data_IF_178952402824
#
_entry.id   IF_178952402824
#
_cell.length_a   1.000
_cell.length_b   1.000
_cell.length_c   1.000
_cell.angle_alpha   90.00
_cell.angle_beta   90.00
_cell.angle_gamma   90.00
#
_symmetry.space_group_name_H-M   'P 1'
#
loop_
_entity.id
_entity.type
_entity.pdbx_description
1 polymer ?
#
# COMPACT_ATOMS: atom_id res chain seq x y z
N UNK A 1 11.72 -21.64 16.68
CA UNK A 1 12.93 -20.94 16.34
C UNK A 1 13.20 -20.85 14.92
N UNK A 2 12.84 -21.57 13.87
CA UNK A 2 12.66 -21.36 12.14
C UNK A 2 11.80 -20.52 12.43
N UNK A 3 10.80 -20.11 12.61
CA UNK A 3 9.66 -18.95 12.44
C UNK A 3 10.55 -17.61 12.78
N UNK A 4 11.13 -16.97 13.49
CA UNK A 4 11.46 -15.73 14.26
C UNK A 4 12.80 -15.66 13.03
N UNK A 5 13.51 -16.35 12.53
CA UNK A 5 14.82 -16.26 11.65
C UNK A 5 14.09 -16.14 10.09
N UNK A 6 13.05 -16.58 10.18
CA UNK A 6 12.54 -15.97 8.55
C UNK A 6 12.21 -14.62 8.46
N UNK A 7 11.43 -14.03 9.54
CA UNK A 7 10.96 -12.75 10.10
C UNK A 7 11.94 -12.10 9.65
N UNK A 8 12.95 -11.83 10.67
CA UNK A 8 14.24 -11.28 10.72
C UNK A 8 15.12 -11.35 9.43
N UNK A 9 15.49 -12.49 9.13
CA UNK A 9 15.69 -12.34 7.35
C UNK A 9 14.98 -11.75 6.09
N UNK A 10 13.91 -11.53 6.56
CA UNK A 10 12.99 -10.71 5.16
C UNK A 10 13.44 -9.48 5.47
N UNK A 11 13.42 -8.75 7.09
CA UNK A 11 13.50 -7.65 7.69
C UNK A 11 15.10 -6.92 7.31
N UNK A 12 15.57 -7.80 7.47
CA UNK A 12 17.09 -7.31 7.21
C UNK A 12 17.32 -7.10 5.57
N UNK A 13 16.65 -8.15 4.67
CA UNK A 13 16.85 -8.15 3.37
C UNK A 13 16.07 -7.09 2.82
N UNK A 14 15.09 -6.45 3.19
CA UNK A 14 14.27 -5.35 2.76
C UNK A 14 15.26 -4.30 3.38
N UNK A 15 15.83 -4.01 4.50
CA UNK A 15 16.66 -3.18 4.57
C UNK A 15 17.88 -2.83 3.77
N UNK A 16 18.35 -3.74 3.82
CA UNK A 16 19.51 -4.05 2.63
C UNK A 16 19.19 -3.82 0.91
N UNK A 17 18.14 -3.92 1.03
CA UNK A 17 17.47 -3.70 -0.56
C UNK A 17 17.34 -2.28 -0.45
N UNK A 18 16.39 -1.92 0.03
CA UNK A 18 15.93 -0.63 0.53
C UNK A 18 16.90 0.57 0.53
N UNK A 19 17.96 0.26 1.76
CA UNK A 19 19.12 1.37 1.38
C UNK A 19 20.20 1.12 -0.34
N UNK A 20 20.28 0.12 -0.23
CA UNK A 20 20.49 0.04 -2.47
C UNK A 20 19.87 0.93 -2.77
N UNK A 21 18.76 0.87 -2.90
CA UNK A 21 18.12 1.70 -3.90
C UNK A 21 17.91 3.40 -3.42
N UNK A 22 17.66 3.59 -2.20
CA UNK A 22 17.97 4.72 -1.49
C UNK A 22 19.41 5.63 -2.20
N UNK A 23 20.34 4.51 -1.60
CA UNK A 23 21.91 5.17 -2.21
C UNK A 23 21.86 5.65 -3.98
N UNK A 24 21.01 4.56 -4.52
CA UNK A 24 21.50 4.85 -6.31
C UNK A 24 20.57 5.81 -6.55
N UNK A 25 19.37 5.66 -6.16
CA UNK A 25 18.07 6.49 -6.52
C UNK A 25 18.54 8.15 -6.11
N UNK A 26 19.04 8.28 -4.54
CA UNK A 26 19.04 9.81 -4.11
C UNK A 26 20.00 10.18 -4.23
N UNK A 27 21.41 9.42 -3.80
CA UNK A 27 22.86 10.35 -3.86
C UNK A 27 23.89 10.36 -4.84
N UNK A 28 23.30 9.39 -6.33
CA UNK A 28 24.39 9.43 -7.28
C UNK A 28 23.20 10.20 -8.16
N UNK A 29 21.90 10.92 -8.11
CA UNK A 29 21.43 12.19 -9.02
C UNK A 29 22.08 13.18 -8.63
N UNK A 30 23.33 13.50 -7.80
CA UNK A 30 24.64 14.22 -7.85
C UNK A 30 26.03 13.94 -8.91
N UNK A 31 26.11 12.93 -9.57
CA UNK A 31 27.15 12.29 -10.29
C UNK A 31 26.65 11.96 -11.83
N UNK A 32 26.75 12.81 -12.62
CA UNK A 32 27.36 12.41 -14.47
C UNK A 32 26.17 11.61 -14.77
N UNK A 33 25.72 12.14 -15.60
CA UNK A 33 25.07 11.60 -17.16
C UNK A 33 25.97 10.70 -17.41
N UNK A 34 25.87 8.99 -17.02
CA UNK A 34 26.48 8.07 -18.52
C UNK A 34 25.30 7.12 -18.73
N UNK A 35 25.74 7.12 -20.24
CA UNK A 35 24.77 6.49 -21.11
C UNK A 35 24.47 5.05 -21.11
N UNK A 36 25.00 4.53 -19.73
CA UNK A 36 24.43 3.18 -19.71
C UNK A 36 23.48 2.64 -19.23
N UNK A 37 22.49 1.73 -19.38
CA UNK A 37 21.43 1.29 -18.14
C UNK A 37 22.64 0.92 -17.15
N UNK A 38 22.43 0.88 -15.76
CA UNK A 38 22.93 0.61 -14.98
C UNK A 38 22.57 -0.82 -14.11
N UNK A 39 23.62 -1.84 -14.89
CA UNK A 39 23.22 -3.22 -14.51
C UNK A 39 23.15 -3.67 -13.09
N UNK A 40 23.52 -2.60 -12.32
CA UNK A 40 23.37 -2.66 -10.92
C UNK A 40 22.04 -2.64 -10.28
N UNK A 41 21.22 -1.70 -10.96
CA UNK A 41 19.82 -1.54 -10.83
C UNK A 41 18.89 -2.37 -10.96
N UNK A 42 19.08 -3.24 -12.11
CA UNK A 42 18.51 -4.72 -12.79
C UNK A 42 18.45 -5.63 -12.04
N UNK A 43 19.69 -5.90 -11.47
CA UNK A 43 19.94 -7.14 -10.59
C UNK A 43 19.32 -7.12 -9.05
N UNK A 44 19.17 -5.25 -8.72
CA UNK A 44 18.62 -5.15 -7.51
C UNK A 44 17.51 -5.75 -7.17
N UNK A 45 16.49 -5.30 -8.77
CA UNK A 45 15.39 -5.59 -9.15
C UNK A 45 14.48 -7.00 -8.86
N UNK A 46 15.60 -8.30 -9.19
CA UNK A 46 15.63 -9.51 -9.24
C UNK A 46 15.46 -9.88 -7.60
N UNK A 47 16.87 -9.38 -6.99
CA UNK A 47 16.73 -9.78 -5.50
C UNK A 47 15.70 -9.09 -4.51
N UNK A 48 14.67 -8.46 -4.71
CA UNK A 48 13.79 -7.44 -3.70
C UNK A 48 12.91 -9.33 -4.07
N UNK A 49 12.74 -9.84 -5.34
CA UNK A 49 11.85 -11.36 -5.00
C UNK A 49 12.16 -11.91 -3.42
N UNK A 50 13.28 -12.22 -3.07
CA UNK A 50 14.08 -12.87 -2.13
C UNK A 50 12.99 -12.62 -0.81
N UNK A 51 13.11 -11.17 -0.61
CA UNK A 51 12.31 -10.40 0.56
C UNK A 51 10.82 -10.49 0.55
N UNK A 52 10.50 -10.47 -0.62
CA UNK A 52 8.79 -10.71 -0.92
C UNK A 52 8.59 -11.74 -0.85
N UNK A 53 9.37 -13.18 -1.48
CA UNK A 53 9.06 -14.52 -0.55
C UNK A 53 8.75 -14.62 0.94
N UNK A 54 9.82 -14.30 1.33
CA UNK A 54 10.21 -14.70 2.75
C UNK A 54 8.88 -14.00 3.56
N UNK A 55 8.40 -12.99 3.30
CA UNK A 55 7.53 -12.05 3.87
C UNK A 55 6.08 -13.08 3.33
N UNK A 56 5.99 -13.20 2.28
CA UNK A 56 5.11 -14.00 1.86
C UNK A 56 4.42 -15.55 2.76
N UNK A 57 5.74 -16.07 3.15
CA UNK A 57 5.94 -17.31 3.47
C UNK A 57 5.46 -16.84 5.36
N UNK A 58 6.01 -15.76 5.43
CA UNK A 58 5.64 -15.37 7.18
C UNK A 58 4.34 -15.31 7.38
N UNK A 59 3.64 -14.23 6.56
CA UNK A 59 2.45 -14.35 6.07
C UNK A 59 1.37 -15.26 6.24
N UNK A 60 1.70 -16.52 5.97
CA UNK A 60 1.01 -17.51 4.89
C UNK A 60 1.51 -18.26 6.54
N UNK A 61 2.57 -18.03 6.70
CA UNK A 61 2.73 -19.18 8.58
C UNK A 61 1.58 -18.29 9.59
N UNK A 62 1.91 -17.12 9.71
CA UNK A 62 1.09 -16.22 10.50
C UNK A 62 -0.28 -16.32 10.91
N UNK A 63 -1.52 -16.56 9.35
CA UNK A 63 -2.61 -16.75 8.60
C UNK A 63 -2.98 -18.10 8.92
N UNK A 64 -2.31 -18.93 8.88
CA UNK A 64 -2.47 -20.35 8.69
C UNK A 64 -1.89 -20.80 9.54
N UNK A 65 -1.66 -20.54 11.11
CA UNK A 65 -1.51 -21.26 11.89
C UNK A 65 -2.24 -22.47 12.27
N UNK A 66 -3.16 -22.18 12.59
CA UNK A 66 -4.32 -22.86 13.26
C UNK A 66 -5.09 -23.15 12.18
N UNK A 67 -6.48 -23.78 12.61
CA UNK A 67 -7.14 -24.38 12.21
C UNK A 67 -8.34 -23.23 11.54
N UNK A 68 -7.68 -22.34 10.72
CA UNK A 68 -8.91 -21.69 10.03
C UNK A 68 -7.61 -19.91 9.81
N UNK A 69 -8.61 -18.89 8.91
CA UNK A 69 -8.08 -17.83 8.56
C UNK A 69 -7.45 -16.89 9.84
N UNK A 70 -6.99 -16.25 10.56
CA UNK A 70 -6.34 -15.62 11.62
C UNK A 70 -5.71 -14.13 10.88
N UNK A 71 -6.37 -12.94 11.00
CA UNK A 71 -6.54 -12.09 10.20
C UNK A 71 -6.68 -10.54 11.13
N UNK A 72 -6.22 -10.66 11.48
CA UNK A 72 -6.04 -9.21 12.92
C UNK A 72 -4.80 -8.14 12.25
N UNK A 73 -4.73 -7.30 13.47
CA UNK A 73 -4.31 -6.22 12.92
C UNK A 73 -2.77 -6.20 12.59
N UNK A 74 -2.00 -7.20 13.40
CA UNK A 74 -0.75 -6.99 12.28
C UNK A 74 -1.02 -7.93 10.90
N UNK A 75 -1.45 -8.86 10.86
CA UNK A 75 -1.79 -9.56 10.09
C UNK A 75 -2.09 -8.46 8.45
N UNK A 76 -3.17 -7.93 8.74
CA UNK A 76 -3.48 -6.56 7.73
C UNK A 76 -2.90 -5.64 7.51
N UNK A 77 -2.21 -4.85 8.10
CA UNK A 77 -1.29 -4.23 7.62
C UNK A 77 0.33 -4.60 7.27
N UNK A 78 0.53 -5.76 7.48
CA UNK A 78 1.63 -6.47 6.59
C UNK A 78 1.11 -7.13 5.51
N UNK A 79 -0.12 -7.50 5.35
CA UNK A 79 -0.60 -7.72 3.89
C UNK A 79 -0.56 -6.69 3.25
N UNK A 80 -1.03 -5.76 3.38
CA UNK A 80 -1.26 -4.49 2.58
C UNK A 80 -0.10 -3.73 2.32
N UNK A 81 0.71 -3.45 3.04
CA UNK A 81 2.41 -3.07 2.53
C UNK A 81 2.88 -4.35 1.80
N UNK A 82 3.37 -5.99 2.26
CA UNK A 82 3.18 -6.62 1.17
C UNK A 82 3.19 -6.62 -0.15
N UNK A 83 1.61 -6.50 -0.49
CA UNK A 83 1.51 -6.36 -1.71
C UNK A 83 1.50 -5.10 -2.27
N UNK A 84 1.77 -3.92 -1.52
CA UNK A 84 2.03 -2.50 -1.75
C UNK A 84 3.37 -2.76 -2.23
N UNK A 85 4.26 -3.53 -1.72
CA UNK A 85 5.99 -3.50 -1.84
C UNK A 85 5.87 -4.61 -3.31
N UNK A 86 4.63 -5.80 -3.26
CA UNK A 86 4.74 -6.40 -4.60
C UNK A 86 4.56 -5.75 -6.07
N UNK A 87 3.46 -4.56 -5.57
CA UNK A 87 2.91 -4.39 -6.75
C UNK A 87 4.43 -3.13 -7.20
N UNK A 88 4.95 -2.31 -6.40
CA UNK A 88 6.11 -1.54 -6.64
C UNK A 88 7.46 -2.39 -7.49
N UNK A 89 7.66 -3.78 -7.13
CA UNK A 89 8.42 -4.78 -7.48
C UNK A 89 8.16 -5.01 -9.08
N UNK A 90 6.87 -5.40 -8.86
CA UNK A 90 6.27 -5.31 -10.62
C UNK A 90 5.97 -4.28 -11.51
N UNK A 91 5.87 -3.12 -10.72
CA UNK A 91 5.88 -1.90 -11.90
C UNK A 91 7.03 -1.76 -12.41
N UNK A 92 8.05 -2.02 -11.66
CA UNK A 92 9.33 -1.83 -12.53
C UNK A 92 9.92 -2.49 -14.06
N UNK A 93 8.93 -3.65 -14.14
CA UNK A 93 9.07 -4.36 -15.36
C UNK A 93 8.47 -3.38 -16.24
N UNK A 94 7.89 -2.63 -16.02
CA UNK A 94 6.59 -1.83 -16.72
C UNK A 94 7.65 -0.05 -17.45
N UNK A 95 8.01 -0.02 -18.20
CA UNK A 95 8.78 1.41 -18.56
C UNK A 95 7.42 2.54 -18.27
N UNK A 96 6.34 2.40 -18.81
CA UNK A 96 5.19 3.13 -18.16
C UNK A 96 5.03 3.88 -16.95
N UNK A 97 5.56 2.85 -16.12
CA UNK A 97 5.29 2.72 -14.59
C UNK A 97 6.62 3.42 -14.07
N UNK A 98 7.62 3.31 -14.48
CA UNK A 98 8.84 3.80 -13.84
C UNK A 98 8.78 4.95 -13.00
N UNK A 99 7.78 5.76 -13.23
CA UNK A 99 8.09 7.25 -11.61
C UNK A 99 7.66 6.89 -10.50
N UNK A 100 7.18 5.09 -10.59
CA UNK A 100 6.70 4.20 -9.25
C UNK A 100 8.00 4.31 -8.17
N UNK A 101 9.38 4.09 -9.47
CA UNK A 101 10.46 4.05 -8.49
C UNK A 101 11.16 4.46 -7.86
N UNK A 102 10.92 5.85 -7.66
CA UNK A 102 11.90 6.70 -6.95
C UNK A 102 11.18 6.20 -5.10
N UNK A 103 9.69 5.74 -5.61
CA UNK A 103 9.36 5.22 -4.25
C UNK A 103 9.49 3.71 -3.32
N UNK A 104 10.49 3.15 -4.24
CA UNK A 104 10.79 1.01 -3.74
C UNK A 104 11.99 1.57 -2.84
N UNK A 105 12.41 2.48 -1.93
CA UNK A 105 13.14 2.49 -1.11
C UNK A 105 12.25 2.66 -0.03
N UNK A 106 11.46 3.96 -0.07
CA UNK A 106 10.30 3.63 1.49
C UNK A 106 9.68 3.31 1.30
N UNK A 107 9.25 2.11 0.67
CA UNK A 107 8.76 1.08 0.44
C UNK A 107 8.90 -0.30 0.80
N UNK A 108 10.24 -0.47 0.46
CA UNK A 108 11.00 -1.27 1.38
C UNK A 108 11.41 -1.03 2.84
N UNK A 109 11.04 0.14 2.97
CA UNK A 109 11.61 0.25 4.53
C UNK A 109 10.47 0.38 5.30
N UNK A 110 9.08 0.64 4.76
CA UNK A 110 7.54 0.28 5.39
C UNK A 110 7.57 -0.80 5.55
N UNK A 111 8.06 -2.11 4.15
CA UNK A 111 7.62 -3.64 4.48
C UNK A 111 8.62 -4.18 5.35
N UNK A 112 9.63 -3.60 5.82
CA UNK A 112 10.52 -4.19 6.98
C UNK A 112 10.26 -3.77 8.19
N UNK A 113 9.09 -3.00 8.28
CA UNK A 113 8.89 -3.13 10.04
C UNK A 113 7.50 -4.01 9.80
N UNK A 114 6.81 -3.57 8.73
CA UNK A 114 5.44 -4.71 8.50
C UNK A 114 5.51 -6.11 8.42
N UNK A 115 6.75 -6.72 8.30
CA UNK A 115 6.91 -8.09 7.85
C UNK A 115 6.97 -8.55 9.67
N UNK A 116 7.16 -7.45 10.63
CA UNK A 116 7.20 -7.67 12.02
C UNK A 116 6.08 -7.70 12.76
N UNK A 117 4.95 -7.16 12.12
CA UNK A 117 3.90 -6.77 12.36
C UNK A 117 3.13 -8.13 12.95
N UNK A 118 3.18 -9.19 12.29
CA UNK A 118 2.11 -10.22 12.92
C UNK A 118 2.44 -10.61 14.34
N UNK A 119 3.85 -10.56 14.48
CA UNK A 119 4.86 -10.57 16.14
C UNK A 119 4.33 -10.47 17.20
N UNK A 120 4.32 -8.57 16.62
CA UNK A 120 3.91 -7.62 18.07
C UNK A 120 2.67 -7.70 17.84
N UNK A 121 1.78 -7.89 16.88
CA UNK A 121 -0.13 -7.95 17.26
C UNK A 121 -0.34 -9.09 16.43
N UNK A 122 -0.01 -10.48 17.15
CA UNK A 122 -0.37 -11.68 16.79
C UNK A 122 -2.04 -11.67 16.54
N UNK A 123 -2.42 -12.96 15.80
CA UNK A 123 -4.36 -12.84 15.71
C UNK A 123 -4.49 -13.48 16.97
N UNK A 124 -5.76 -13.21 17.46
CA UNK A 124 -6.08 -14.58 18.54
C UNK A 124 -7.04 -15.61 18.18
N UNK A 125 -7.93 -14.82 17.02
CA UNK A 125 -8.73 -15.59 16.75
C UNK A 125 -9.18 -15.66 14.97
N UNK A 126 -9.36 -16.93 14.63
CA UNK A 126 -9.78 -16.94 13.24
C UNK A 126 -11.05 -16.17 12.93
N UNK A 127 -10.84 -16.06 11.78
CA UNK A 127 -12.30 -15.44 11.34
C UNK A 127 -13.55 -16.61 10.86
N UNK A 128 -15.01 -16.43 10.92
CA UNK A 128 -15.49 -17.14 10.81
C UNK A 128 -15.96 -17.10 9.30
N UNK A 129 -16.30 -18.39 8.57
CA UNK A 129 -16.95 -18.74 7.23
C UNK A 129 -15.67 -18.11 6.07
N UNK A 130 -14.54 -18.09 6.43
CA UNK A 130 -13.52 -17.83 5.73
C UNK A 130 -13.31 -18.60 4.06
N UNK A 131 -13.65 -19.97 4.22
CA UNK A 131 -14.38 -21.02 3.52
C UNK A 131 -15.01 -20.60 2.53
N UNK A 132 -15.50 -19.61 2.40
CA UNK A 132 -16.84 -19.12 1.50
C UNK A 132 -15.90 -18.63 0.24
N UNK A 133 -16.47 -19.00 -0.60
CA UNK A 133 -15.18 -17.89 -2.01
C UNK A 133 -15.85 -16.56 -2.30
N UNK A 134 -17.07 -16.14 -1.75
CA UNK A 134 -17.11 -15.48 -1.98
C UNK A 134 -16.26 -13.94 -0.50
N UNK A 135 -16.23 -14.89 0.15
CA UNK A 135 -15.35 -14.21 1.69
C UNK A 135 -13.55 -13.82 0.79
N UNK A 136 -13.13 -14.87 0.36
CA UNK A 136 -11.75 -15.09 0.14
C UNK A 136 -11.84 -13.96 -0.96
N UNK A 137 -12.84 -13.70 -2.27
CA UNK A 137 -12.95 -12.70 -3.21
C UNK A 137 -12.92 -11.14 -2.86
N UNK A 138 -13.99 -10.89 -1.64
CA UNK A 138 -13.97 -9.99 -1.01
C UNK A 138 -13.09 -9.37 -0.12
N UNK A 139 -12.18 -10.23 0.34
CA UNK A 139 -11.24 -9.98 1.09
C UNK A 139 -9.60 -10.08 -0.12
N UNK A 140 -9.46 -10.56 -0.97
CA UNK A 140 -9.13 -10.20 -2.14
C UNK A 140 -8.71 -8.77 -2.55
N UNK A 141 -9.72 -8.64 -3.50
CA UNK A 141 -10.88 -7.01 -3.63
C UNK A 141 -10.40 -5.76 -2.96
N UNK A 142 -10.79 -6.15 -1.64
CA UNK A 142 -10.16 -4.94 -0.73
C UNK A 142 -9.08 -4.55 -0.61
N UNK A 143 -7.91 -5.70 -0.12
CA UNK A 143 -6.96 -5.61 -0.10
C UNK A 143 -6.24 -4.86 -1.34
N UNK A 144 -6.42 -5.21 -2.46
CA UNK A 144 -5.83 -4.71 -3.72
C UNK A 144 -6.59 -3.50 -3.60
N UNK A 145 -7.53 -2.94 -3.56
CA UNK A 145 -8.06 -1.33 -3.08
C UNK A 145 -6.87 -0.73 -2.06
N UNK A 146 -6.90 -1.23 -1.34
CA UNK A 146 -6.26 -0.45 0.22
C UNK A 146 -4.45 -0.56 -0.32
N UNK A 147 -3.99 -1.34 -1.07
CA UNK A 147 -2.65 -1.35 -1.35
C UNK A 147 -2.65 -0.25 -2.86
N UNK A 148 -3.67 -0.12 -3.42
CA UNK A 148 -3.42 0.48 -4.56
C UNK A 148 -3.80 2.11 -3.76
N UNK A 149 -4.62 2.29 -3.38
CA UNK A 149 -4.76 3.52 -2.81
C UNK A 149 -3.58 4.13 -1.27
N UNK A 150 -3.46 3.26 -0.76
CA UNK A 150 -1.80 3.18 -0.44
C UNK A 150 -0.63 3.64 -1.13
N UNK A 151 -0.68 3.73 -2.60
CA UNK A 151 0.63 3.69 -3.70
C UNK A 151 0.19 5.15 -3.73
N UNK A 152 -1.04 5.32 -3.82
CA UNK A 152 -1.66 6.88 -4.60
C UNK A 152 -1.62 7.84 -3.66
N UNK A 153 -1.69 7.19 -2.07
CA UNK A 153 -1.23 8.35 -1.18
C UNK A 153 0.40 8.56 -0.50
N UNK A 154 0.83 7.77 -1.34
CA UNK A 154 2.78 7.70 -0.98
C UNK A 154 2.94 8.08 -2.13
N UNK A 155 2.57 8.42 -3.44
CA UNK A 155 2.57 9.06 -5.01
C UNK A 155 2.15 10.42 -4.64
N UNK A 156 1.41 11.14 -3.72
CA UNK A 156 0.42 12.11 -3.59
C UNK A 156 1.51 13.03 -2.58
N UNK A 157 2.04 12.06 -1.35
CA UNK A 157 3.39 12.51 -0.55
C UNK A 157 4.80 12.54 -1.22
N UNK A 158 4.78 12.19 -2.13
CA UNK A 158 6.13 12.45 -2.85
C UNK A 158 5.90 13.67 -3.89
N UNK A 159 4.49 13.86 -4.62
CA UNK A 159 4.26 14.83 -5.13
C UNK A 159 4.82 16.40 -4.47
N UNK A 160 3.98 16.47 -2.97
CA UNK A 160 4.09 17.32 -2.44
C UNK A 160 5.61 17.44 -1.82
N UNK A 161 6.39 16.52 -1.64
CA UNK A 161 8.10 17.10 -1.72
C UNK A 161 8.24 17.68 -2.68
N UNK A 162 8.29 17.32 -4.09
CA UNK A 162 8.78 17.13 -5.07
C UNK A 162 8.30 19.08 -5.16
N UNK A 163 7.21 19.27 -5.21
CA UNK A 163 6.45 20.66 -5.09
C UNK A 163 7.39 21.92 -4.18
N UNK A 164 7.30 21.43 -3.01
CA UNK A 164 7.96 22.12 -2.05
C UNK A 164 9.65 22.03 -2.45
N UNK A 165 10.07 21.47 -2.74
CA UNK A 165 11.98 21.90 -3.52
C UNK A 165 11.81 22.41 -4.35
N UNK A 166 10.63 22.62 -5.84
CA UNK A 166 10.32 23.33 -6.79
C UNK A 166 11.36 25.25 -6.40
N UNK A 167 10.21 25.04 -5.35
CA UNK A 167 9.90 26.66 -4.63
C UNK A 167 11.48 27.44 -4.21
N UNK A 168 12.84 26.40 -3.58
CA UNK A 168 14.20 26.55 -2.71
C UNK A 168 14.77 26.89 -3.96
N UNK A 169 15.39 27.62 -4.45
CA UNK A 169 17.03 27.76 -4.96
C UNK A 169 17.91 27.18 -4.41
N UNK A 170 18.29 25.77 -5.35
CA UNK A 170 19.64 25.34 -4.69
C UNK A 170 19.32 23.57 -4.64
N UNK A 171 18.22 23.49 -4.84
CA UNK A 171 17.77 21.49 -4.50
C UNK A 171 17.53 20.98 -6.51
N UNK A 172 18.79 21.86 -7.43
CA UNK A 172 18.60 21.43 -8.49
C UNK A 172 19.10 19.33 -8.68
N UNK A 173 19.86 19.09 -7.55
CA UNK A 173 20.25 17.92 -8.18
C UNK A 173 19.22 16.39 -7.55
N UNK A 174 18.35 16.62 -7.23
CA UNK A 174 17.67 15.57 -6.67
C UNK A 174 16.23 16.12 -8.01
N UNK A 175 15.77 16.68 -8.20
CA UNK A 175 14.54 17.48 -8.93
C UNK A 175 14.79 16.35 -10.76
N UNK A 176 16.35 16.57 -10.97
CA UNK A 176 16.62 15.81 -12.23
C UNK A 176 16.04 14.37 -12.59
N UNK A 177 16.64 14.13 -11.18
CA UNK A 177 16.07 12.56 -12.16
C UNK A 177 14.50 12.15 -11.47
N UNK A 178 13.58 13.01 -11.19
CA UNK A 178 12.07 12.65 -11.31
C UNK A 178 11.49 13.34 -12.54
N UNK A 179 10.42 12.26 -12.42
CA UNK A 179 9.57 12.70 -13.78
C UNK A 179 8.95 13.60 -13.80
N UNK A 180 8.17 14.66 -14.94
CA UNK A 180 7.94 15.69 -14.53
C UNK A 180 6.72 15.56 -13.59
N UNK A 181 6.19 16.73 -13.07
CA UNK A 181 5.17 16.32 -12.27
C UNK A 181 3.44 16.36 -12.44
N UNK A 182 3.30 16.68 -13.98
CA UNK A 182 2.35 16.51 -15.38
C UNK A 182 2.16 15.19 -15.10
N UNK A 183 3.56 14.23 -15.30
CA UNK A 183 3.34 12.39 -15.54
C UNK A 183 3.08 12.26 -14.18
N UNK A 184 3.61 12.59 -12.99
CA UNK A 184 3.32 12.11 -12.11
C UNK A 184 2.21 12.50 -11.59
N UNK A 185 1.05 12.95 -12.18
CA UNK A 185 -0.27 13.88 -11.47
C UNK A 185 -1.07 12.84 -12.71
N UNK A 186 -1.03 12.49 -13.99
CA UNK A 186 -1.66 11.62 -14.57
C UNK A 186 -1.56 10.29 -13.85
N UNK A 187 -0.30 9.73 -13.42
CA UNK A 187 0.03 8.38 -13.10
C UNK A 187 -1.26 8.06 -11.30
N UNK A 188 -0.89 9.41 -10.80
CA UNK A 188 -1.67 9.19 -9.62
C UNK A 188 -3.20 9.14 -9.93
N UNK A 189 -3.62 10.11 -10.60
CA UNK A 189 -5.05 9.80 -11.13
C UNK A 189 -5.60 8.54 -11.67
N UNK A 190 -4.90 7.66 -12.55
CA UNK A 190 -4.39 6.18 -12.72
C UNK A 190 -4.46 5.53 -11.88
N UNK A 191 -3.93 5.52 -10.81
CA UNK A 191 -3.90 4.55 -9.73
C UNK A 191 -5.34 4.68 -9.18
N UNK A 192 -5.30 6.21 -8.38
CA UNK A 192 -7.01 6.17 -7.95
C UNK A 192 -8.12 5.71 -9.00
N UNK A 193 -8.21 5.73 -9.63
CA UNK A 193 -8.69 5.26 -11.13
C UNK A 193 -9.09 4.07 -10.65
N UNK A 194 -7.69 3.05 -10.41
CA UNK A 194 -8.23 1.38 -10.41
C UNK A 194 -8.34 1.21 -8.97
N UNK A 195 -8.02 2.17 -8.12
CA UNK A 195 -8.40 1.62 -6.55
C UNK A 195 -9.59 2.08 -6.21
N UNK A 196 -10.35 2.56 -7.36
CA UNK A 196 -11.76 3.60 -6.59
C UNK A 196 -12.61 2.49 -7.05
N UNK A 197 -12.33 1.58 -8.35
CA UNK A 197 -12.68 0.82 -8.81
C UNK A 197 -12.90 -0.43 -7.63
N UNK A 198 -11.96 -0.52 -7.10
CA UNK A 198 -11.51 -1.57 -6.90
C UNK A 198 -12.00 -1.54 -5.06
N UNK A 199 -12.34 -0.60 -4.71
CA UNK A 199 -12.55 0.23 -3.62
C UNK A 199 -14.80 0.02 -3.69
N UNK A 200 -15.14 0.27 -5.36
CA UNK A 200 -16.17 0.11 -5.35
C UNK A 200 -17.19 -0.88 -4.93
N UNK A 201 -16.04 -2.26 -6.24
CA UNK A 201 -16.22 -3.57 -6.14
C UNK A 201 -16.06 -4.05 -4.35
N UNK A 202 -15.27 -3.59 -3.77
CA UNK A 202 -15.38 -4.01 -1.88
C UNK A 202 -16.77 -3.77 -1.51
N UNK A 203 -16.91 -2.63 -1.46
CA UNK A 203 -18.21 -1.66 -1.06
C UNK A 203 -19.39 -3.07 -1.16
N UNK A 204 -19.86 -2.59 -2.87
CA UNK A 204 -20.33 -3.85 -2.92
C UNK A 204 -20.72 -5.19 -2.99
N UNK A 205 -19.49 -5.62 -2.92
CA UNK A 205 -19.59 -7.03 -2.01
C UNK A 205 -19.96 -7.17 -0.71
N UNK A 206 -19.03 -6.57 0.28
CA UNK A 206 -19.49 -6.53 1.53
C UNK A 206 -21.21 -6.29 1.36
N UNK A 207 -22.04 -5.39 0.99
CA UNK A 207 -23.36 -5.18 1.05
C UNK A 207 -24.22 -6.66 0.65
N UNK A 208 -23.59 -7.23 -0.74
CA UNK A 208 -24.37 -8.13 -1.23
C UNK A 208 -24.04 -9.20 -0.57
N UNK A 209 -23.19 -9.19 0.20
CA UNK A 209 -22.29 -10.77 0.93
C UNK A 209 -22.64 -10.86 2.39
N UNK A 210 -22.92 -9.91 2.73
CA UNK A 210 -23.12 -9.06 4.33
C UNK A 210 -23.77 -10.14 4.97
N UNK A 211 -25.09 -11.34 4.78
CA UNK A 211 -25.31 -11.90 5.25
C UNK A 211 -25.21 -13.72 5.42
N UNK A 212 -24.33 -13.43 3.80
CA UNK A 212 -23.88 -15.12 3.84
C UNK A 212 -22.51 -15.30 4.43
N UNK A 213 -21.35 -13.84 4.05
CA UNK A 213 -20.33 -13.80 5.50
C UNK A 213 -20.03 -13.31 6.22
N UNK A 214 -20.75 -12.69 6.67
CA UNK A 214 -20.87 -12.11 8.59
C UNK A 214 -22.46 -12.90 9.26
N UNK A 215 -23.25 -13.46 8.60
CA UNK A 215 -24.39 -14.05 9.29
C UNK A 215 -25.32 -12.93 9.71
N UNK A 216 -24.87 -11.74 9.26
CA UNK A 216 -26.05 -10.64 9.46
C UNK A 216 -26.56 -9.47 8.91
N UNK A 217 -27.51 -8.97 8.56
CA UNK A 217 -27.65 -8.16 7.37
C UNK A 217 -26.51 -6.68 7.51
N UNK A 218 -26.28 -6.42 6.53
CA UNK A 218 -25.40 -4.87 6.57
C UNK A 218 -25.88 -3.91 8.30
N UNK A 219 -25.06 -3.89 8.49
CA UNK A 219 -25.00 -3.13 10.10
C UNK A 219 -24.33 -1.83 10.12
N UNK A 220 -24.55 -0.73 9.90
CA UNK A 220 -23.81 0.74 10.27
C UNK A 220 -23.25 0.69 11.05
N UNK A 221 -21.76 0.11 11.08
CA UNK A 221 -20.64 0.52 11.87
C UNK A 221 -19.57 1.05 11.92
N UNK A 222 -18.93 1.53 12.43
CA UNK A 222 -17.89 2.68 12.12
C UNK A 222 -17.12 2.46 11.15
N UNK A 223 -16.67 1.08 10.74
CA UNK A 223 -16.33 0.39 9.89
C UNK A 223 -16.84 0.94 8.32
N UNK A 224 -18.37 0.73 8.19
CA UNK A 224 -19.01 0.77 7.52
C UNK A 224 -19.19 2.65 6.58
N UNK A 225 -19.65 2.88 7.89
CA UNK A 225 -19.47 4.46 7.85
C UNK A 225 -18.41 5.31 6.94
N UNK A 226 -16.94 4.53 7.33
CA UNK A 226 -16.05 5.40 7.07
C UNK A 226 -15.19 4.83 5.63
N UNK A 227 -16.11 3.77 4.89
CA UNK A 227 -15.45 3.21 3.65
C UNK A 227 -16.37 3.84 2.94
N UNK A 228 -17.72 4.05 3.40
CA UNK A 228 -18.62 5.24 2.31
C UNK A 228 -18.45 6.41 2.17
N UNK A 229 -17.76 7.20 3.15
CA UNK A 229 -17.27 8.76 3.13
C UNK A 229 -15.71 8.22 2.83
N UNK A 230 -14.79 7.78 2.84
CA UNK A 230 -13.43 7.56 1.62
C UNK A 230 -14.07 7.32 0.24
N UNK A 231 -15.06 6.31 0.14
CA UNK A 231 -15.28 6.19 -1.27
C UNK A 231 -16.22 7.64 -2.03
N UNK A 232 -16.86 8.31 -1.06
CA UNK A 232 -17.16 9.66 -1.76
C UNK A 232 -16.54 10.72 -1.75
N UNK A 233 -15.07 10.17 -0.83
CA UNK A 233 -14.18 11.83 -0.98
C UNK A 233 -13.61 11.18 -2.90
N UNK A 234 -13.14 9.99 -2.71
CA UNK A 234 -12.62 9.61 -4.17
C UNK A 234 -13.27 9.62 -5.11
N UNK A 235 -14.59 9.75 -5.10
CA UNK A 235 -15.91 9.97 -6.42
C UNK A 235 -15.45 11.55 -6.33
N UNK A 236 -15.50 12.03 -5.61
CA UNK A 236 -15.78 13.73 -5.35
C UNK A 236 -14.44 14.03 -5.87
N UNK A 237 -13.36 13.44 -5.97
CA UNK A 237 -12.08 13.94 -6.21
C UNK A 237 -12.03 13.36 -7.50
N UNK A 238 -12.42 12.50 -8.36
CA UNK A 238 -12.69 12.02 -9.80
C UNK A 238 -13.95 12.86 -10.69
N UNK A 239 -14.44 12.93 -9.77
CA UNK A 239 -15.22 13.96 -10.62
C UNK A 239 -15.26 15.37 -10.74
N UNK A 240 -14.61 15.96 -9.63
CA UNK A 240 -14.13 17.43 -9.86
C UNK A 240 -12.81 17.02 -10.68
N UNK A 241 -12.31 16.37 -10.95
CA UNK A 241 -11.13 15.85 -12.17
C UNK A 241 -11.25 16.49 -13.56
N UNK A 242 -12.50 15.59 -13.89
CA UNK A 242 -13.45 15.75 -15.17
C UNK A 242 -14.38 16.86 -15.35
N UNK A 243 -15.13 17.22 -14.33
CA UNK A 243 -15.89 18.47 -14.38
C UNK A 243 -15.11 19.70 -14.17
N UNK A 244 -14.24 19.73 -13.15
CA UNK A 244 -13.52 21.28 -13.03
C UNK A 244 -12.58 21.04 -12.90
N UNK A 245 -11.58 20.26 -13.47
CA UNK A 245 -10.23 20.29 -13.75
C UNK A 245 -9.22 19.78 -12.68
N UNK A 246 -9.64 19.41 -11.24
CA UNK A 246 -8.82 19.80 -10.31
C UNK A 246 -7.32 18.90 -10.23
N UNK A 247 -6.80 19.65 -10.00
CA UNK A 247 -5.18 19.44 -10.06
C UNK A 247 -4.30 19.66 -9.11
N UNK A 248 -2.72 19.16 -8.78
CA UNK A 248 -1.78 19.83 -8.11
C UNK A 248 -2.65 19.71 -6.16
N UNK A 249 -1.73 20.65 -5.90
CA UNK A 249 -2.23 20.33 -4.21
C UNK A 249 -3.68 20.20 -3.78
N UNK A 250 -4.82 20.64 -5.00
CA UNK A 250 -6.16 20.16 -4.41
C UNK A 250 -6.46 18.43 -4.68
N UNK A 251 -5.99 17.86 -5.71
CA UNK A 251 -5.73 16.41 -5.27
C UNK A 251 -4.96 15.59 -4.75
N UNK A 252 -3.89 16.12 -4.50
CA UNK A 252 -3.10 15.63 -3.19
C UNK A 252 -3.72 16.52 -1.96
N UNK A 253 -4.07 16.90 -1.75
CA UNK A 253 -5.17 17.12 -0.34
C UNK A 253 -6.49 15.68 -0.40
N UNK A 254 -7.42 16.14 -1.32
CA UNK A 254 -8.57 14.89 -1.55
C UNK A 254 -7.71 13.48 -1.26
N UNK A 255 -6.27 12.73 -2.18
CA UNK A 255 -6.18 11.85 -1.90
C UNK A 255 -5.48 11.49 -0.58
N UNK A 256 -5.15 12.47 -0.29
CA UNK A 256 -4.81 11.69 1.64
C UNK A 256 -5.83 11.69 2.15
N UNK A 257 -7.33 12.71 2.13
CA UNK A 257 -7.88 12.77 2.99
C UNK A 257 -9.10 11.53 2.80
N UNK A 258 -8.95 10.97 1.53
CA UNK A 258 -9.74 10.38 1.59
C UNK A 258 -9.09 8.53 1.47
N UNK A 259 -7.81 8.60 1.60
CA UNK A 259 -7.35 7.59 2.31
C UNK A 259 -6.81 7.77 3.59
N UNK A 260 -6.59 8.26 4.66
CA UNK A 260 -6.98 8.50 6.24
C UNK A 260 -7.90 8.06 6.24
N UNK A 261 -9.36 8.66 5.61
CA UNK A 261 -10.82 8.26 5.82
C UNK A 261 -10.52 6.42 6.32
N UNK A 262 -10.28 6.13 4.64
CA UNK A 262 -10.30 4.71 4.61
C UNK A 262 -9.38 4.04 5.63
N UNK A 263 -8.10 3.97 6.14
CA UNK A 263 -7.23 3.78 6.79
C UNK A 263 -8.48 3.57 8.45
N UNK A 264 -9.19 4.77 8.48
CA UNK A 264 -10.16 4.21 9.72
C UNK A 264 -10.84 3.60 9.85
N UNK A 265 -11.44 3.22 8.60
CA UNK A 265 -12.83 2.26 8.13
C UNK A 265 -12.21 0.97 8.74
N UNK A 266 -10.49 0.96 8.60
CA UNK A 266 -10.57 -0.78 8.94
C UNK A 266 -9.30 -0.67 9.69
N UNK A 267 -8.09 0.11 9.19
CA UNK A 267 -7.15 -0.49 10.81
C UNK A 267 -7.61 0.22 11.48
N UNK A 268 -8.21 1.68 12.02
CA UNK A 268 -8.60 2.52 13.15
C UNK A 268 -9.73 1.63 13.91
N UNK A 269 -10.85 1.07 13.26
CA UNK A 269 -11.70 0.15 13.91
C UNK A 269 -11.09 -0.87 14.33
N UNK A 270 -10.32 -1.67 13.90
CA UNK A 270 -9.08 -2.88 14.53
C UNK A 270 -8.46 -2.43 15.67
N UNK A 271 -7.90 -1.25 15.24
CA UNK A 271 -6.78 -0.89 16.48
C UNK A 271 -7.59 -0.25 17.88
N UNK A 272 -9.04 -0.01 17.69
CA UNK A 272 -9.54 0.39 18.94
C UNK A 272 -10.19 -0.81 19.45
N UNK A 273 -10.65 -1.82 19.01
CA UNK A 273 -11.15 -2.61 19.38
C UNK A 273 -9.71 -3.84 20.09
N UNK A 274 -8.78 -4.22 19.00
CA UNK A 274 -8.08 -5.03 19.43
C UNK A 274 -6.75 -4.59 20.40
N UNK A 275 -6.83 -3.24 20.78
CA UNK A 275 -5.67 -3.04 21.49
C UNK A 275 -6.09 -1.80 22.59
N UNK A 276 -7.05 -1.14 22.22
CA UNK A 276 -7.76 -0.04 23.09
C UNK A 276 -8.93 -0.68 24.21
N UNK A 277 -9.87 -1.82 23.61
CA UNK A 277 -10.84 -2.23 24.04
C UNK A 277 -10.59 -3.64 24.95
N UNK A 278 -9.24 -4.11 24.40
CA UNK A 278 -8.77 -5.73 24.23
C UNK A 278 -9.72 -7.12 24.19
N UNK A 279 -10.97 -6.51 22.79
CA UNK A 279 -12.09 -7.35 22.41
C UNK A 279 -11.66 -7.99 21.38
N UNK A 280 -11.36 -9.17 21.50
CA UNK A 280 -11.23 -9.53 19.78
C UNK A 280 -11.71 -10.40 19.19
#
# INVERSE_FOLDING_TARGET
>A
MTGILTYLAAFLLYLLIGWFFWRNTWSHAAATSSDHPDNSIAWAQYAMLVPLLLHAATLYQSMFADAGLSFGLGNAISSIVWLTAFIYWFSGFFDRLRGLQTLVAPVAAAAAIAVLLPLIFPSMRPLANTELPAFKAHLLIAMMAYSLLTIAALHALLMTVVERHLHHPGSHSILNSLPPLLAMEKLLFNIIWVGFILLTLTLLSGVVFSKEVFGQPLTFTHKTLFGFISWGVFAALLAGRQFYGWRGRIAIRWTLVGFITLLLAYIGSKFVLEIVLNRY
#
